data_IF_630736342992
#
_entry.id   IF_630736342992
#
_cell.length_a   1.000
_cell.length_b   1.000
_cell.length_c   1.000
_cell.angle_alpha   90.00
_cell.angle_beta   90.00
_cell.angle_gamma   90.00
#
_symmetry.space_group_name_H-M   'P 1'
#
loop_
_entity.id
_entity.type
_entity.pdbx_description
1 polymer ?
#
# COMPACT_ATOMS: atom_id res chain seq x y z
N UNK A 1 9.57 3.37 23.80
CA UNK A 1 10.79 4.44 22.91
C UNK A 1 10.03 5.37 22.35
N UNK A 2 10.91 6.49 22.49
CA UNK A 2 10.41 7.50 21.29
C UNK A 2 10.72 6.94 19.58
N UNK A 3 11.68 6.38 19.68
CA UNK A 3 12.05 6.02 18.30
C UNK A 3 11.01 5.11 17.60
N UNK A 4 10.64 3.87 18.47
CA UNK A 4 9.48 2.98 17.56
C UNK A 4 8.25 4.04 17.65
N UNK A 5 8.18 4.66 18.46
CA UNK A 5 6.95 6.04 18.02
C UNK A 5 7.24 7.07 16.51
N UNK A 6 8.29 7.03 16.34
CA UNK A 6 8.84 7.91 15.09
C UNK A 6 8.85 7.16 14.23
N UNK A 7 9.22 5.81 14.40
CA UNK A 7 9.12 5.01 12.54
C UNK A 7 7.65 4.96 12.71
N UNK A 8 6.86 4.62 13.53
CA UNK A 8 5.39 4.46 13.14
C UNK A 8 4.59 5.68 12.86
N UNK A 9 4.84 6.94 12.96
CA UNK A 9 4.89 8.05 12.44
C UNK A 9 5.39 7.99 11.05
N UNK A 10 6.35 7.84 10.71
CA UNK A 10 7.04 8.11 9.73
C UNK A 10 6.34 7.07 8.61
N UNK A 11 6.32 5.72 8.96
CA UNK A 11 5.77 4.30 8.06
C UNK A 11 4.28 5.15 7.62
N UNK A 12 3.46 5.64 8.25
CA UNK A 12 2.10 6.27 8.51
C UNK A 12 2.12 7.58 7.43
N UNK A 13 2.96 7.96 7.40
CA UNK A 13 2.92 9.24 6.33
C UNK A 13 3.74 8.59 5.01
N UNK A 14 3.97 7.47 4.93
CA UNK A 14 4.14 6.83 3.86
C UNK A 14 6.01 7.19 3.54
N UNK A 15 6.60 7.51 4.29
CA UNK A 15 8.24 7.24 3.97
C UNK A 15 8.73 6.44 4.27
N UNK A 16 8.35 5.62 5.03
CA UNK A 16 8.67 3.83 5.37
C UNK A 16 7.99 2.67 5.16
N UNK A 17 8.24 1.85 4.69
CA UNK A 17 7.16 0.36 4.47
C UNK A 17 7.88 -0.15 5.35
N UNK A 18 6.79 -1.05 5.79
CA UNK A 18 7.18 -2.54 6.80
C UNK A 18 7.56 -3.18 5.79
N UNK A 19 8.88 -3.91 5.81
CA UNK A 19 9.38 -4.86 5.53
C UNK A 19 9.02 -6.31 5.68
N UNK A 20 9.11 -6.95 7.18
CA UNK A 20 9.16 -7.66 7.88
C UNK A 20 8.93 -7.44 9.46
N UNK A 21 8.51 -8.49 9.96
CA UNK A 21 8.21 -8.44 11.25
C UNK A 21 8.28 -9.36 12.39
N UNK A 22 9.17 -9.40 13.01
CA UNK A 22 9.51 -10.65 13.97
C UNK A 22 9.97 -10.10 15.10
N UNK A 23 9.17 -11.11 15.94
CA UNK A 23 8.50 -10.62 17.65
C UNK A 23 8.29 -9.30 17.30
N UNK A 24 8.95 -8.29 18.46
CA UNK A 24 8.90 -7.20 19.01
C UNK A 24 9.85 -5.86 18.19
N UNK A 25 10.60 -6.59 16.80
CA UNK A 25 11.26 -5.93 15.98
C UNK A 25 10.71 -6.00 14.62
N UNK A 26 10.50 -4.78 13.70
CA UNK A 26 9.92 -4.42 12.86
C UNK A 26 10.60 -3.42 11.69
N UNK A 27 11.21 -4.51 10.88
CA UNK A 27 11.98 -3.95 9.57
C UNK A 27 11.17 -3.17 8.94
N UNK A 28 11.71 -1.62 8.89
CA UNK A 28 11.41 -0.93 7.68
C UNK A 28 12.51 -0.56 6.85
N UNK A 29 12.11 -0.34 5.84
CA UNK A 29 12.89 0.03 4.37
C UNK A 29 12.52 1.68 3.90
N UNK A 30 13.07 2.02 3.15
CA UNK A 30 12.52 3.04 2.58
C UNK A 30 11.74 3.13 1.56
N UNK A 31 10.92 3.87 1.41
CA UNK A 31 9.74 3.81 0.74
C UNK A 31 10.40 4.25 -1.01
N UNK A 32 10.30 3.34 -1.67
CA UNK A 32 10.23 4.30 -3.63
C UNK A 32 9.50 5.03 -3.64
N UNK A 33 9.40 5.77 -4.60
CA UNK A 33 9.10 6.80 -5.42
C UNK A 33 7.85 6.56 -5.30
N UNK A 34 7.59 5.58 -6.31
CA UNK A 34 5.94 5.02 -6.63
C UNK A 34 5.03 4.20 -5.73
N UNK A 35 5.61 3.96 -4.74
CA UNK A 35 4.89 3.10 -3.36
C UNK A 35 4.76 4.87 -2.83
N UNK A 36 5.42 6.15 -2.78
CA UNK A 36 5.27 7.37 -2.46
C UNK A 36 3.93 7.82 -2.66
N UNK A 37 3.90 7.65 -4.42
CA UNK A 37 2.66 8.57 -5.61
C UNK A 37 1.74 6.97 -4.89
N UNK A 38 1.55 7.13 -3.85
CA UNK A 38 0.35 6.00 -3.94
C UNK A 38 -0.34 5.46 -5.25
N UNK A 39 0.50 4.76 -6.76
CA UNK A 39 0.07 3.63 -7.31
C UNK A 39 0.59 2.54 -7.10
N UNK A 40 1.39 2.00 -5.38
CA UNK A 40 0.94 0.89 -5.21
C UNK A 40 0.19 0.51 -4.39
N UNK A 41 -0.95 0.48 -4.08
CA UNK A 41 -1.90 -0.25 -3.30
C UNK A 41 -1.16 -1.45 -2.86
N UNK A 42 -0.58 -1.66 -1.38
CA UNK A 42 -0.59 -3.12 -0.79
C UNK A 42 -1.57 -3.98 -1.43
N UNK A 43 -3.01 -3.70 -1.33
CA UNK A 43 -3.94 -4.79 -1.22
C UNK A 43 -4.04 -4.67 -3.14
N UNK A 44 -3.78 -5.74 -3.55
CA UNK A 44 -4.31 -6.14 -5.24
C UNK A 44 -5.95 -6.15 -5.27
N UNK A 45 -6.37 -6.49 -4.30
CA UNK A 45 -7.83 -6.65 -4.41
C UNK A 45 -8.75 -5.75 -5.44
N UNK A 46 -8.68 -4.57 -5.30
CA UNK A 46 -9.10 -3.45 -6.04
C UNK A 46 -8.41 -3.42 -7.78
N UNK A 47 -6.95 -3.90 -7.58
CA UNK A 47 -6.82 -4.11 -9.01
C UNK A 47 -7.29 -5.46 -10.00
N UNK A 48 -7.55 -6.81 -9.29
CA UNK A 48 -8.07 -8.04 -9.46
C UNK A 48 -9.03 -7.69 -9.96
N UNK A 49 -10.56 -6.69 -8.92
CA UNK A 49 -11.69 -6.80 -8.45
C UNK A 49 -12.20 -5.93 -10.40
N UNK A 50 -11.31 -5.12 -10.18
CA UNK A 50 -10.85 -3.40 -11.94
C UNK A 50 -10.83 -4.34 -12.73
N UNK A 51 -10.11 -5.50 -13.06
CA UNK A 51 -9.31 -6.50 -14.32
C UNK A 51 -10.61 -7.82 -14.22
N UNK A 52 -11.55 -8.16 -13.23
CA UNK A 52 -12.35 -9.27 -13.30
C UNK A 52 -13.50 -9.62 -14.69
N UNK A 53 -13.69 -10.37 -15.38
CA UNK A 53 -15.07 -10.37 -16.28
C UNK A 53 -16.03 -9.56 -15.96
N UNK A 54 -16.45 -9.44 -14.79
CA UNK A 54 -17.99 -9.12 -14.27
C UNK A 54 -17.71 -7.56 -13.84
N UNK A 55 -16.35 -7.04 -13.40
CA UNK A 55 -16.50 -5.43 -13.16
C UNK A 55 -15.88 -5.11 -14.86
N UNK A 56 -15.41 -5.46 -15.32
CA UNK A 56 -15.15 -5.23 -16.96
C UNK A 56 -16.17 -4.77 -17.76
N UNK A 57 -17.06 -5.82 -17.69
CA UNK A 57 -18.60 -5.53 -18.20
C UNK A 57 -19.66 -4.44 -17.69
N UNK A 58 -18.82 -4.47 -16.14
CA UNK A 58 -19.93 -3.05 -15.75
C UNK A 58 -19.50 -1.72 -15.82
N UNK A 59 -18.48 -2.06 -15.71
CA UNK A 59 -17.67 -0.56 -16.24
C UNK A 59 -17.58 -0.13 -17.95
N UNK A 60 -17.84 -1.08 -18.45
CA UNK A 60 -17.86 -0.66 -20.33
C UNK A 60 -19.23 0.17 -20.21
N UNK A 61 -20.50 -0.18 -18.91
CA UNK A 61 -21.70 0.43 -19.17
C UNK A 61 -21.53 1.61 -18.72
N UNK A 62 -20.83 2.36 -17.95
CA UNK A 62 -20.88 3.52 -17.12
C UNK A 62 -19.32 4.27 -17.84
N UNK A 63 -19.03 4.12 -18.89
CA UNK A 63 -17.88 4.35 -19.52
C UNK A 63 -18.50 6.07 -20.64
N UNK A 64 -19.81 6.62 -20.32
CA UNK A 64 -20.24 7.75 -20.65
C UNK A 64 -19.35 8.97 -20.73
#
# INVERSE_FOLDING_TARGET
TSINQAAAKMARAGLLVIEGKVWRTVYYRFATKEEREGKVSTNMIFKECRQSAAMKRVLLVYRT
#
